data_IF_153259605472
#
_entry.id   IF_153259605472
#
_cell.length_a   1.000
_cell.length_b   1.000
_cell.length_c   1.000
_cell.angle_alpha   90.00
_cell.angle_beta   90.00
_cell.angle_gamma   90.00
#
_symmetry.space_group_name_H-M   'P 1'
#
loop_
_entity.id
_entity.type
_entity.pdbx_description
1 polymer ?
#
# COMPACT_ATOMS: atom_id res chain seq x y z
N UNK A 1 4.22 61.51 31.37
CA UNK A 1 5.77 62.75 31.08
C UNK A 1 7.14 62.49 31.61
N UNK A 2 7.68 61.94 30.52
CA UNK A 2 8.37 62.16 29.26
C UNK A 2 8.93 60.96 28.86
N UNK A 3 8.94 61.14 27.60
CA UNK A 3 9.62 59.69 26.79
C UNK A 3 10.68 60.37 26.28
N UNK A 4 11.79 58.81 26.55
CA UNK A 4 13.04 58.45 25.56
C UNK A 4 13.44 57.44 24.62
N UNK A 5 12.77 57.68 23.46
CA UNK A 5 12.74 56.75 22.27
C UNK A 5 13.98 56.58 21.79
N UNK A 6 14.67 55.42 22.35
CA UNK A 6 16.15 55.05 21.33
C UNK A 6 15.62 54.10 21.20
N UNK A 7 15.29 54.03 18.95
CA UNK A 7 15.48 53.35 17.94
C UNK A 7 17.23 53.02 17.86
N UNK A 8 17.57 51.56 18.05
CA UNK A 8 19.17 50.92 17.49
C UNK A 8 18.39 50.22 16.55
N UNK A 9 18.75 50.28 15.22
CA UNK A 9 18.60 49.36 13.77
C UNK A 9 20.22 49.00 13.83
N UNK A 10 20.04 47.67 13.44
CA UNK A 10 21.67 47.10 12.34
C UNK A 10 22.65 46.76 13.78
N UNK A 11 23.06 45.40 13.65
CA UNK A 11 23.26 44.51 12.53
C UNK A 11 22.64 42.90 12.85
N UNK A 12 22.71 42.27 11.48
CA UNK A 12 22.38 40.85 11.01
C UNK A 12 24.00 40.13 11.81
N UNK A 13 23.33 39.53 12.50
CA UNK A 13 24.25 38.25 12.72
C UNK A 13 23.74 36.89 12.49
N UNK A 14 23.68 36.48 11.29
CA UNK A 14 23.21 35.05 11.05
C UNK A 14 24.36 34.41 11.68
N UNK A 15 24.29 33.88 12.57
CA UNK A 15 24.73 32.36 13.22
C UNK A 15 24.26 31.78 11.95
N UNK A 16 25.37 31.44 11.03
CA UNK A 16 25.15 30.12 10.22
C UNK A 16 25.37 29.16 11.65
N UNK A 17 24.31 28.66 12.28
CA UNK A 17 23.90 27.08 12.83
C UNK A 17 23.94 25.85 11.87
N UNK A 18 25.29 25.47 11.55
CA UNK A 18 25.20 24.54 10.94
C UNK A 18 23.99 23.50 11.42
N UNK A 19 23.03 23.31 10.87
CA UNK A 19 21.87 22.59 11.85
C UNK A 19 22.54 20.84 10.30
N UNK A 20 23.49 20.53 10.70
CA UNK A 20 23.62 18.91 10.42
C UNK A 20 22.74 18.05 11.09
N UNK A 21 21.31 18.82 10.91
CA UNK A 21 20.67 17.39 11.49
C UNK A 21 19.98 16.63 10.07
N UNK A 22 20.03 15.72 9.77
CA UNK A 22 19.05 14.74 9.10
C UNK A 22 17.62 14.85 9.27
N UNK A 23 16.42 15.71 8.64
CA UNK A 23 15.76 15.28 9.52
C UNK A 23 15.06 14.45 7.79
N UNK A 24 15.30 13.15 8.32
CA UNK A 24 14.54 11.99 7.59
C UNK A 24 13.53 12.72 7.43
N UNK A 25 13.15 12.05 5.61
CA UNK A 25 12.17 12.29 5.09
C UNK A 25 11.07 11.53 5.80
N UNK A 26 9.44 11.69 5.17
CA UNK A 26 8.07 10.93 5.86
C UNK A 26 8.69 9.63 5.10
N UNK A 27 8.92 9.41 3.93
CA UNK A 27 9.17 8.33 2.94
C UNK A 27 10.55 7.50 3.56
N UNK A 28 11.92 7.89 3.77
CA UNK A 28 12.51 6.91 4.77
C UNK A 28 12.07 6.37 5.96
N UNK A 29 12.07 7.78 6.64
CA UNK A 29 10.77 7.03 8.12
C UNK A 29 9.70 5.96 7.86
N UNK A 30 9.00 5.93 7.04
CA UNK A 30 8.27 4.89 6.47
C UNK A 30 8.63 3.69 6.53
N UNK A 31 9.95 3.79 5.54
CA UNK A 31 10.87 2.35 4.67
C UNK A 31 11.50 1.72 6.00
N UNK A 32 11.92 2.80 6.94
CA UNK A 32 12.78 2.41 8.00
C UNK A 32 11.92 1.62 8.84
N UNK A 33 10.97 2.39 9.44
CA UNK A 33 9.70 1.57 10.09
C UNK A 33 8.86 0.07 9.66
N UNK A 34 9.14 -0.05 8.38
CA UNK A 34 8.55 -1.51 7.95
C UNK A 34 9.91 -2.03 7.61
N UNK A 35 11.32 -1.90 7.42
CA UNK A 35 12.11 -2.43 7.87
C UNK A 35 12.34 -3.19 8.96
N UNK A 36 11.83 -2.29 10.17
CA UNK A 36 12.18 -2.67 11.63
C UNK A 36 10.88 -3.82 11.42
N UNK A 37 10.38 -4.07 11.40
CA UNK A 37 9.44 -5.34 11.31
C UNK A 37 9.45 -6.59 10.42
N UNK A 38 10.34 -6.38 9.32
CA UNK A 38 11.24 -7.22 8.17
C UNK A 38 12.33 -8.13 8.87
N UNK A 39 11.81 -9.20 8.78
CA UNK A 39 12.71 -10.72 8.85
C UNK A 39 13.16 -10.98 7.42
N UNK A 40 14.41 -11.48 7.26
CA UNK A 40 14.62 -12.10 6.55
C UNK A 40 16.28 -13.18 6.67
N UNK A 41 15.53 -14.44 6.26
CA UNK A 41 17.02 -15.59 6.53
C UNK A 41 18.15 -15.40 5.64
N UNK A 42 18.14 -14.68 4.92
CA UNK A 42 19.52 -13.82 4.22
C UNK A 42 19.23 -12.60 4.71
N UNK A 43 20.65 -11.89 5.48
CA UNK A 43 21.02 -10.58 5.70
C UNK A 43 21.11 -9.48 4.50
N UNK A 44 22.16 -10.18 3.27
CA UNK A 44 22.07 -9.56 2.10
C UNK A 44 20.91 -8.81 1.37
N UNK A 45 19.82 -8.96 1.79
CA UNK A 45 18.53 -8.73 1.08
C UNK A 45 18.40 -7.12 1.33
N UNK A 46 18.25 -7.21 2.71
CA UNK A 46 18.22 -5.93 3.28
C UNK A 46 19.43 -4.92 3.72
N UNK A 47 20.43 -5.48 3.24
CA UNK A 47 21.94 -4.82 3.48
C UNK A 47 21.70 -3.68 2.71
N UNK A 48 20.86 -3.11 1.98
CA UNK A 48 20.96 -1.56 1.35
C UNK A 48 19.98 -1.04 2.33
N UNK A 49 19.14 -0.88 2.61
CA UNK A 49 18.14 -0.17 3.49
C UNK A 49 18.80 0.25 5.00
N UNK A 50 19.74 1.18 4.43
CA UNK A 50 20.44 1.86 5.43
C UNK A 50 20.09 3.23 5.65
N UNK A 51 20.85 4.07 6.40
CA UNK A 51 20.96 5.66 6.35
C UNK A 51 21.86 5.87 5.52
N UNK A 52 22.78 5.03 4.88
CA UNK A 52 23.99 5.53 4.96
C UNK A 52 24.51 6.04 2.98
N UNK A 53 22.72 5.66 2.42
CA UNK A 53 22.55 5.81 1.21
C UNK A 53 21.25 6.09 0.57
N UNK A 54 20.78 6.99 -0.22
CA UNK A 54 19.21 7.46 -0.42
C UNK A 54 18.81 6.32 -0.39
N UNK A 55 17.11 6.44 0.08
CA UNK A 55 16.62 5.42 -0.03
C UNK A 55 16.12 4.93 -1.42
N UNK A 56 16.11 5.92 -2.42
CA UNK A 56 15.63 5.24 -3.80
C UNK A 56 16.80 4.41 -4.69
N UNK A 57 17.76 4.36 -3.64
CA UNK A 57 18.84 2.83 -4.35
C UNK A 57 18.78 2.03 -3.26
N UNK A 58 18.00 2.08 -2.50
CA UNK A 58 17.52 0.49 -1.66
C UNK A 58 17.31 -0.87 -2.76
N UNK A 59 17.21 -1.75 -2.59
CA UNK A 59 16.64 -3.07 -3.18
C UNK A 59 14.84 -2.90 -2.93
N UNK A 60 14.52 -2.94 -4.21
CA UNK A 60 12.95 -2.97 -4.36
C UNK A 60 12.43 -1.86 -4.39
N UNK A 61 13.13 -0.47 -4.00
CA UNK A 61 12.33 0.78 -3.99
C UNK A 61 12.70 1.42 -5.08
N UNK A 62 11.44 1.90 -5.66
CA UNK A 62 11.60 2.71 -7.01
C UNK A 62 10.98 4.37 -6.75
N UNK A 63 11.55 5.19 -7.34
CA UNK A 63 11.34 6.51 -6.78
C UNK A 63 11.02 7.22 -8.32
N UNK A 64 9.95 8.49 -8.13
CA UNK A 64 9.39 8.95 -8.90
C UNK A 64 10.74 9.78 -10.33
N UNK A 65 10.98 9.51 -11.69
CA UNK A 65 11.95 10.00 -12.22
C UNK A 65 11.82 11.70 -12.33
N UNK A 66 10.22 12.23 -12.10
CA UNK A 66 10.38 13.69 -12.21
C UNK A 66 10.58 14.59 -10.46
N UNK A 67 10.11 13.47 -9.52
CA UNK A 67 10.28 13.30 -8.08
C UNK A 67 11.00 12.90 -7.36
N UNK A 68 12.47 12.34 -7.72
CA UNK A 68 13.13 11.68 -7.31
C UNK A 68 13.44 11.49 -5.57
N UNK A 69 12.41 12.54 -4.43
CA UNK A 69 12.00 12.32 -2.84
C UNK A 69 10.93 11.65 -2.90
N UNK A 70 10.50 11.32 -4.32
CA UNK A 70 8.79 10.30 -3.84
C UNK A 70 9.33 8.98 -4.36
N UNK A 71 8.96 8.17 -3.43
CA UNK A 71 8.68 6.48 -3.54
C UNK A 71 7.18 6.15 -4.38
N UNK A 72 7.40 5.53 -5.73
CA UNK A 72 6.46 5.47 -6.45
C UNK A 72 6.24 3.70 -6.74
N UNK A 73 7.02 2.66 -6.58
CA UNK A 73 7.37 1.29 -6.53
C UNK A 73 8.06 1.09 -5.14
N UNK A 74 6.90 -0.04 -4.57
CA UNK A 74 7.59 -0.79 -4.09
C UNK A 74 7.56 -2.39 -4.71
N UNK A 75 8.77 -2.89 -4.96
CA UNK A 75 9.04 -4.07 -5.39
C UNK A 75 9.91 -5.24 -4.47
N UNK A 76 9.49 -6.37 -4.26
CA UNK A 76 9.66 -7.07 -2.74
C UNK A 76 9.05 -8.61 -3.18
N UNK A 77 8.31 -8.85 -4.38
CA UNK A 77 8.35 -9.92 -4.59
C UNK A 77 9.03 -11.07 -4.10
N UNK A 78 8.32 -12.50 -3.52
CA UNK A 78 9.49 -13.67 -4.10
C UNK A 78 10.79 -13.37 -3.06
N UNK A 79 11.05 -12.90 -1.76
CA UNK A 79 12.35 -12.42 -1.17
C UNK A 79 12.64 -12.83 -0.16
N UNK A 80 11.64 -14.13 -0.22
CA UNK A 80 11.60 -14.75 0.72
C UNK A 80 11.67 -14.32 2.59
N UNK A 81 11.19 -13.02 2.26
CA UNK A 81 10.82 -11.92 4.01
C UNK A 81 9.59 -12.29 4.46
N UNK A 82 9.58 -12.48 5.93
CA UNK A 82 9.28 -12.51 6.41
C UNK A 82 8.39 -11.57 7.94
N UNK A 83 7.51 -11.52 8.97
CA UNK A 83 7.47 -10.32 9.74
C UNK A 83 5.70 -10.13 9.24
N UNK A 84 5.49 -8.67 9.24
CA UNK A 84 4.34 -8.02 9.34
C UNK A 84 4.31 -6.68 8.48
N UNK A 85 2.93 -6.43 7.68
CA UNK A 85 2.87 -5.46 7.05
C UNK A 85 2.70 -4.41 7.57
N UNK A 86 3.99 -3.30 7.74
CA UNK A 86 3.69 -1.73 8.47
C UNK A 86 2.67 -1.07 8.56
N UNK A 87 2.07 -0.63 8.76
CA UNK A 87 0.76 0.71 8.77
C UNK A 87 1.16 1.77 8.12
N UNK A 88 2.63 2.38 8.35
CA UNK A 88 2.94 3.42 8.01
C UNK A 88 3.78 3.45 6.75
N UNK A 89 3.79 1.92 5.52
CA UNK A 89 3.61 2.15 4.48
C UNK A 89 2.54 2.85 3.53
N UNK A 90 1.33 3.00 4.30
CA UNK A 90 0.33 3.74 4.33
C UNK A 90 0.60 5.48 3.97
N UNK A 91 1.53 6.24 4.58
CA UNK A 91 2.17 7.46 4.33
C UNK A 91 3.13 7.75 2.87
N UNK A 92 3.29 6.41 2.19
CA UNK A 92 4.15 6.85 1.24
C UNK A 92 2.72 7.26 -0.43
N UNK A 93 2.69 8.49 0.25
CA UNK A 93 1.33 8.97 -0.78
C UNK A 93 1.81 9.22 -1.76
N UNK A 94 2.69 9.01 -2.57
CA UNK A 94 2.80 8.52 -4.03
C UNK A 94 3.26 7.04 -4.78
N UNK A 95 2.85 6.06 -3.91
CA UNK A 95 2.72 5.19 -3.87
C UNK A 95 1.45 4.39 -5.43
N UNK A 96 2.14 4.27 -6.26
CA UNK A 96 1.07 3.70 -7.32
C UNK A 96 1.63 2.14 -7.49
N UNK A 97 3.00 1.42 -6.98
CA UNK A 97 3.09 0.00 -6.87
C UNK A 97 3.34 -0.60 -5.64
N UNK A 98 2.57 -2.00 -4.91
CA UNK A 98 2.93 -2.39 -4.09
C UNK A 98 2.98 -3.89 -4.06
N UNK A 99 4.16 -4.46 -4.35
CA UNK A 99 4.36 -5.91 -5.02
C UNK A 99 4.77 -6.57 -3.86
N UNK A 100 4.39 -7.31 -2.96
CA UNK A 100 4.79 -8.05 -1.78
C UNK A 100 4.85 -9.57 -1.96
N UNK A 101 4.29 -10.05 -3.06
CA UNK A 101 3.73 -11.02 -3.69
C UNK A 101 4.61 -12.47 -2.72
N UNK A 102 4.60 -13.54 -2.85
CA UNK A 102 5.42 -14.85 -2.55
C UNK A 102 6.43 -14.98 -1.38
N UNK A 103 5.85 -13.90 -0.40
CA UNK A 103 6.75 -13.53 0.97
C UNK A 103 5.98 -14.43 2.27
N UNK A 104 6.33 -14.71 2.78
CA UNK A 104 5.97 -15.35 4.48
C UNK A 104 5.30 -14.15 5.49
N UNK A 105 4.44 -12.97 4.41
CA UNK A 105 4.39 -11.84 5.69
C UNK A 105 2.61 -12.58 6.33
N UNK A 106 2.99 -12.07 7.95
CA UNK A 106 1.77 -12.65 9.05
C UNK A 106 1.15 -11.25 9.29
N UNK A 107 0.04 -11.42 9.90
CA UNK A 107 -0.62 -10.36 10.25
C UNK A 107 -2.11 -10.20 9.39
N UNK A 108 -2.53 -9.02 10.03
CA UNK A 108 -3.39 -8.48 9.35
C UNK A 108 -3.06 -7.28 8.00
N UNK A 109 -3.76 -7.19 6.67
CA UNK A 109 -3.76 -6.03 6.27
C UNK A 109 -3.98 -4.67 6.69
N UNK A 110 -2.99 -3.55 6.95
CA UNK A 110 -3.32 -2.44 7.70
C UNK A 110 -4.35 -2.01 6.90
N UNK A 111 -5.25 -1.05 7.79
CA UNK A 111 -6.08 -0.19 7.25
C UNK A 111 -5.47 0.94 6.22
N UNK A 112 -4.77 1.47 6.90
CA UNK A 112 -3.91 2.66 6.46
C UNK A 112 -3.33 2.52 5.01
N UNK A 113 -3.53 1.15 4.22
CA UNK A 113 -3.17 1.19 2.97
C UNK A 113 -4.59 2.20 2.04
N UNK A 114 -5.93 2.07 2.38
CA UNK A 114 -6.82 2.69 2.09
C UNK A 114 -6.57 4.23 1.59
N UNK A 115 -5.30 4.74 2.12
CA UNK A 115 -5.17 6.50 2.54
C UNK A 115 -4.48 6.30 1.04
N UNK A 116 -4.06 5.24 0.09
CA UNK A 116 -2.26 4.94 -0.94
C UNK A 116 -3.96 5.79 -2.28
N UNK A 117 -3.95 6.90 -2.31
CA UNK A 117 -4.93 7.19 -3.32
C UNK A 117 -4.59 7.39 -5.07
N UNK A 118 -3.41 7.37 -4.62
CA UNK A 118 -2.42 6.96 -6.39
C UNK A 118 -2.08 5.36 -6.58
N UNK A 119 -2.64 4.42 -5.43
CA UNK A 119 -2.18 3.41 -5.72
C UNK A 119 -2.74 2.68 -7.24
N UNK A 120 -2.29 2.21 -7.68
CA UNK A 120 -2.71 1.67 -9.01
C UNK A 120 -2.46 -0.17 -9.23
N UNK A 121 -1.25 -0.70 -8.19
CA UNK A 121 -1.16 -2.45 -7.84
C UNK A 121 -1.01 -2.10 -6.44
N UNK A 122 -1.91 -3.34 -6.04
CA UNK A 122 -1.69 -3.90 -4.86
C UNK A 122 -1.58 -5.45 -4.75
N UNK A 123 -0.37 -6.37 -4.76
CA UNK A 123 -0.06 -7.52 -4.82
C UNK A 123 0.66 -7.57 -3.51
N UNK A 124 -0.41 -8.55 -2.69
CA UNK A 124 -0.09 -9.29 -1.84
C UNK A 124 0.07 -10.81 -1.60
N UNK A 125 -0.26 -11.62 -2.66
CA UNK A 125 -0.90 -12.88 -2.79
C UNK A 125 0.34 -13.64 -2.48
N UNK A 126 0.17 -15.01 -2.08
CA UNK A 126 1.28 -16.33 -1.61
C UNK A 126 1.77 -15.64 -0.76
N UNK A 127 1.25 -15.13 0.44
CA UNK A 127 1.69 -15.14 1.84
C UNK A 127 0.57 -15.56 3.25
N UNK A 128 0.69 -15.42 4.01
CA UNK A 128 -0.15 -15.84 5.65
C UNK A 128 -0.79 -14.72 6.59
N UNK A 129 -1.11 -14.00 5.62
CA UNK A 129 -2.00 -12.79 6.15
C UNK A 129 -3.34 -13.42 6.61
N UNK A 130 -3.84 -12.95 7.48
CA UNK A 130 -5.23 -13.46 7.99
C UNK A 130 -5.80 -12.14 8.74
N UNK A 131 -6.87 -12.75 9.20
CA UNK A 131 -7.74 -11.22 9.60
C UNK A 131 -9.02 -10.76 8.43
N UNK A 132 -9.76 -9.56 8.29
CA UNK A 132 -10.33 -9.35 7.63
C UNK A 132 -9.95 -8.48 6.27
N UNK A 133 -10.57 -8.42 5.25
CA UNK A 133 -9.77 -7.35 4.18
C UNK A 133 -10.33 -6.14 5.29
N UNK A 134 -9.86 -4.82 5.04
CA UNK A 134 -10.51 -3.71 5.43
C UNK A 134 -10.97 -3.25 4.82
N UNK A 135 -12.15 -2.64 5.37
CA UNK A 135 -13.48 -1.80 4.73
C UNK A 135 -12.91 -0.50 3.55
N UNK A 136 -11.70 0.32 4.31
CA UNK A 136 -10.89 1.39 4.46
C UNK A 136 -10.01 1.12 2.89
N UNK A 137 -10.14 -0.48 2.41
CA UNK A 137 -9.60 -0.25 0.91
C UNK A 137 -10.07 0.50 -0.31
N UNK A 138 -11.99 0.17 0.30
CA UNK A 138 -12.33 1.55 -0.69
C UNK A 138 -11.82 2.55 -1.53
N UNK A 139 -10.99 3.16 -0.46
CA UNK A 139 -10.23 4.34 -0.73
C UNK A 139 -9.55 4.45 -1.40
N UNK A 140 -8.75 3.44 -2.08
CA UNK A 140 -7.80 3.26 -3.44
C UNK A 140 -8.41 3.36 -4.68
N UNK A 141 -9.22 4.46 -4.74
CA UNK A 141 -9.96 4.30 -6.17
C UNK A 141 -9.09 4.36 -7.24
N UNK A 142 -8.35 4.24 -7.20
CA UNK A 142 -6.87 4.56 -8.54
C UNK A 142 -6.50 2.93 -9.18
N UNK A 143 -7.18 2.05 -8.06
CA UNK A 143 -6.22 0.34 -8.26
C UNK A 143 -6.94 0.01 -9.35
N UNK A 144 -5.88 -0.69 -10.14
CA UNK A 144 -6.23 -1.66 -11.38
C UNK A 144 -5.80 -3.05 -11.34
N UNK A 145 -5.24 -3.35 -10.37
CA UNK A 145 -5.09 -4.53 -9.50
C UNK A 145 -5.00 -4.68 -8.70
N UNK A 146 -5.99 -5.29 -7.74
CA UNK A 146 -5.75 -6.00 -6.47
C UNK A 146 -6.19 -7.52 -6.25
N UNK A 147 -4.72 -8.30 -5.58
CA UNK A 147 -4.20 -9.33 -5.57
C UNK A 147 -4.09 -9.83 -4.01
N UNK A 148 -4.89 -10.50 -3.25
CA UNK A 148 -5.30 -10.68 -2.37
C UNK A 148 -5.11 -12.32 -1.99
N UNK A 149 -5.07 -13.26 -3.21
CA UNK A 149 -4.89 -14.49 -3.42
C UNK A 149 -3.78 -14.87 -2.32
N UNK A 150 -4.33 -16.94 -2.65
CA UNK A 150 -3.35 -17.30 -1.60
C UNK A 150 -3.26 -16.83 -0.38
N UNK A 151 -3.37 -16.78 0.85
CA UNK A 151 -3.61 -16.11 2.13
C UNK A 151 -4.11 -16.82 3.19
N UNK A 152 -4.68 -16.92 3.98
CA UNK A 152 -5.09 -17.02 5.20
C UNK A 152 -6.63 -15.75 5.67
N UNK A 153 -7.36 -14.81 4.87
CA UNK A 153 -7.85 -13.94 4.65
C UNK A 153 -9.31 -14.43 4.92
N UNK A 154 -10.35 -13.79 6.27
CA UNK A 154 -11.17 -14.43 6.76
C UNK A 154 -12.27 -13.11 6.77
N UNK A 155 -13.80 -13.65 7.16
CA UNK A 155 -14.45 -12.88 7.03
C UNK A 155 -14.94 -12.50 6.38
N UNK A 156 -16.18 -11.53 5.66
CA UNK A 156 -16.52 -11.04 4.40
C UNK A 156 -15.79 -9.99 3.28
N UNK A 157 -16.20 -10.49 2.12
CA UNK A 157 -15.80 -9.33 1.30
C UNK A 157 -16.51 -7.20 1.18
N UNK A 158 -15.24 -6.81 1.74
CA UNK A 158 -15.93 -5.57 2.06
C UNK A 158 -17.05 -4.86 0.91
N UNK A 159 -17.93 -4.08 1.43
CA UNK A 159 -18.68 -3.94 0.14
C UNK A 159 -18.22 -2.34 -0.43
N UNK A 160 -16.84 -1.57 0.39
CA UNK A 160 -16.17 -0.69 -0.47
C UNK A 160 -15.30 -1.14 -1.30
N UNK A 161 -15.13 -2.33 -1.73
CA UNK A 161 -14.41 -2.97 -3.03
C UNK A 161 -15.31 -2.29 -3.98
N UNK A 162 -16.75 -2.41 -4.31
CA UNK A 162 -17.18 -1.72 -4.94
C UNK A 162 -17.40 -0.45 -5.65
N UNK A 163 -16.59 0.46 -4.65
CA UNK A 163 -15.97 1.91 -5.25
C UNK A 163 -14.60 1.63 -6.40
N UNK A 164 -14.32 0.47 -6.50
CA UNK A 164 -12.94 0.77 -7.49
C UNK A 164 -13.47 0.36 -8.56
N UNK A 165 -13.95 1.50 -9.02
CA UNK A 165 -14.46 1.52 -10.46
C UNK A 165 -13.35 0.78 -11.71
N UNK A 166 -12.44 1.81 -11.39
CA UNK A 166 -10.81 1.30 -12.44
C UNK A 166 -10.25 -0.01 -12.43
N UNK A 167 -10.98 -1.31 -11.51
CA UNK A 167 -10.16 -2.32 -11.32
C UNK A 167 -10.56 -3.09 -12.14
N UNK A 168 -9.53 -3.42 -12.89
CA UNK A 168 -8.93 -4.62 -13.86
C UNK A 168 -9.22 -6.02 -13.36
N UNK A 169 -8.49 -6.33 -12.10
CA UNK A 169 -8.14 -7.57 -11.85
C UNK A 169 -8.08 -7.53 -10.41
N UNK A 170 -9.24 -8.66 -9.91
CA UNK A 170 -9.57 -8.59 -8.18
C UNK A 170 -9.55 -10.16 -8.06
N UNK A 171 -8.43 -10.89 -7.78
CA UNK A 171 -7.83 -12.03 -7.09
C UNK A 171 -8.08 -11.96 -5.85
N UNK A 172 -9.04 -12.82 -5.20
CA UNK A 172 -9.25 -13.25 -3.26
C UNK A 172 -9.34 -14.88 -3.62
N UNK A 173 -9.19 -15.58 -4.52
CA UNK A 173 -8.74 -17.04 -4.56
C UNK A 173 -8.10 -17.64 -3.62
N UNK A 174 -8.39 -18.75 -2.89
CA UNK A 174 -7.72 -19.29 -1.70
C UNK A 174 -7.52 -18.49 -0.75
N UNK A 175 -7.99 -18.69 0.16
CA UNK A 175 -8.19 -17.83 1.35
C UNK A 175 -9.52 -18.56 2.05
N UNK A 176 -10.03 -17.44 3.37
CA UNK A 176 -11.17 -17.93 4.17
C UNK A 176 -12.33 -17.16 4.28
N UNK A 177 -12.40 -16.19 3.24
CA UNK A 177 -13.72 -15.37 3.29
C UNK A 177 -14.48 -16.31 3.24
N UNK A 178 -15.94 -15.53 3.97
CA UNK A 178 -17.06 -15.76 4.51
C UNK A 178 -18.04 -15.10 3.52
N UNK A 179 -19.52 -15.43 3.73
CA UNK A 179 -20.50 -14.24 3.43
C UNK A 179 -20.76 -14.59 2.04
N UNK A 180 -21.89 -13.50 1.73
CA UNK A 180 -22.31 -13.56 0.40
C UNK A 180 -21.08 -12.72 -0.30
N UNK A 181 -21.18 -12.88 -1.77
CA UNK A 181 -21.02 -12.07 -2.57
C UNK A 181 -21.49 -10.43 -2.79
N UNK A 182 -20.64 -9.43 -2.42
CA UNK A 182 -21.24 -8.34 -2.14
C UNK A 182 -22.15 -7.69 -3.37
N UNK A 183 -23.23 -6.83 -3.59
CA UNK A 183 -23.67 -6.24 -4.65
C UNK A 183 -23.09 -5.71 -5.20
N UNK A 184 -22.62 -4.73 -4.51
CA UNK A 184 -21.55 -3.68 -4.72
C UNK A 184 -20.39 -3.93 -5.45
N UNK A 185 -19.84 -5.35 -6.04
CA UNK A 185 -19.26 -5.86 -7.47
C UNK A 185 -19.75 -5.87 -8.23
N UNK A 186 -20.99 -5.46 -8.53
CA UNK A 186 -21.63 -5.47 -9.89
C UNK A 186 -21.60 -3.69 -10.41
N UNK A 187 -21.08 -2.92 -9.47
CA UNK A 187 -20.67 -1.75 -10.05
C UNK A 187 -19.00 -1.57 -10.82
N UNK A 188 -18.57 -2.83 -10.41
CA UNK A 188 -16.71 -3.05 -11.16
C UNK A 188 -16.79 -2.91 -12.75
N UNK A 189 -16.81 -1.68 -13.04
CA UNK A 189 -17.09 -1.51 -14.61
C UNK A 189 -15.99 -1.80 -15.31
N UNK A 190 -14.77 -1.78 -14.95
CA UNK A 190 -13.54 -2.18 -15.49
C UNK A 190 -13.14 -3.66 -15.56
N UNK A 191 -13.78 -4.31 -14.82
CA UNK A 191 -13.29 -5.55 -14.70
C UNK A 191 -12.95 -6.26 -15.37
N UNK A 192 -11.83 -7.11 -15.98
CA UNK A 192 -11.73 -8.45 -16.32
C UNK A 192 -11.57 -9.77 -16.05
N UNK A 193 -10.69 -9.71 -14.88
CA UNK A 193 -10.71 -10.86 -14.18
C UNK A 193 -11.13 -10.61 -12.83
N UNK A 194 -11.91 -11.98 -12.14
CA UNK A 194 -12.59 -11.60 -11.27
C UNK A 194 -12.39 -13.23 -10.31
N UNK A 195 -12.00 -13.53 -9.66
CA UNK A 195 -11.21 -14.96 -9.53
C UNK A 195 -11.57 -14.75 -7.62
N UNK A 196 -12.96 -15.43 -7.59
CA UNK A 196 -13.67 -15.88 -5.60
C UNK A 196 -13.00 -17.27 -5.41
N UNK A 197 -12.85 -18.05 -6.13
CA UNK A 197 -13.07 -19.42 -5.97
C UNK A 197 -12.17 -20.18 -4.29
N UNK A 198 -11.80 -20.88 -4.14
CA UNK A 198 -11.63 -21.83 -3.06
C UNK A 198 -11.73 -20.65 -1.76
N UNK A 199 -13.05 -20.67 -1.36
CA UNK A 199 -12.93 -19.34 -0.40
C UNK A 199 -14.82 -20.08 0.36
N UNK A 200 -14.84 -19.88 1.38
CA UNK A 200 -15.92 -20.08 2.21
C UNK A 200 -17.42 -19.15 1.76
N UNK A 201 -17.18 -18.69 0.45
CA UNK A 201 -18.27 -17.68 0.45
C UNK A 201 -20.45 -18.54 0.27
N UNK A 202 -20.78 -17.92 0.59
CA UNK A 202 -21.93 -18.43 1.06
C UNK A 202 -23.38 -17.29 -0.10
N UNK A 203 -24.50 -17.92 0.02
CA UNK A 203 -25.85 -16.96 -0.43
C UNK A 203 -25.58 -17.22 -2.34
N UNK A 204 -26.79 -16.08 -2.89
CA UNK A 204 -26.67 -15.75 -4.52
C UNK A 204 -25.56 -15.14 -4.87
N UNK A 205 -25.02 -15.71 -6.33
CA UNK A 205 -24.46 -14.72 -6.88
C UNK A 205 -25.44 -14.05 -7.77
N UNK A 206 -24.59 -12.64 -7.40
CA UNK A 206 -25.63 -11.25 -7.83
C UNK A 206 -25.69 -11.42 -9.24
N UNK A 207 -27.20 -10.85 -9.49
CA UNK A 207 -27.54 -11.32 -11.11
C UNK A 207 -26.87 -10.33 -12.20
N UNK A 208 -26.63 -9.47 -11.44
CA UNK A 208 -25.77 -8.19 -12.90
C UNK A 208 -24.20 -8.69 -12.30
N UNK A 209 -23.92 -9.45 -11.51
CA UNK A 209 -22.17 -10.18 -11.99
C UNK A 209 -22.14 -10.49 -13.17
N UNK A 210 -22.58 -11.32 -13.85
CA UNK A 210 -22.31 -12.15 -14.94
C UNK A 210 -22.75 -10.93 -16.22
N UNK A 211 -23.35 -9.98 -16.28
CA UNK A 211 -23.02 -8.34 -16.99
C UNK A 211 -21.88 -8.09 -17.34
N UNK A 212 -20.52 -8.27 -16.22
CA UNK A 212 -20.05 -7.59 -16.26
C UNK A 212 -18.58 -7.88 -17.65
N UNK A 213 -18.84 -9.42 -17.64
CA UNK A 213 -18.10 -10.21 -18.60
C UNK A 213 -18.79 -9.78 -20.56
N UNK A 214 -19.87 -9.01 -20.37
CA UNK A 214 -20.47 -8.76 -21.59
C UNK A 214 -20.14 -7.81 -21.90
N UNK A 215 -19.76 -6.69 -21.25
CA UNK A 215 -19.33 -5.26 -22.05
C UNK A 215 -18.25 -4.81 -21.43
N UNK A 216 -17.39 -6.13 -22.17
CA UNK A 216 -15.56 -6.08 -22.01
C UNK A 216 -15.20 -6.54 -23.44
N UNK A 217 -16.44 -7.20 -24.36
CA UNK A 217 -16.40 -7.06 -25.81
C UNK A 217 -16.67 -6.51 -26.65
N UNK A 218 -17.49 -5.54 -26.49
CA UNK A 218 -17.50 -4.44 -27.53
C UNK A 218 -16.68 -3.25 -27.72
#
# INVERSE_FOLDING_TARGET
MTIFCFSLLFFCSHALVSAGSSNASTEELALLAFKSMLSSPSKSLLTSWNTSSHYCSWTGVVCSRRQPERVVSLLMGSFNLSGRLSPFLGNLSFLRKLDLHGNQFVGQIPPGFGQLSRLQMLNLSTNTLHGSIPEAMGGCTNLTTLDLSNNLLQGEIPTGIGALKNLVNLSLHINGLSGDIPHSLTNLSSIKHLSLSNNRLSGEIPPDLGNLYQSSGS
#
